data_IF_203738136119
#
_entry.id   IF_203738136119
#
_cell.length_a   1.000
_cell.length_b   1.000
_cell.length_c   1.000
_cell.angle_alpha   90.00
_cell.angle_beta   90.00
_cell.angle_gamma   90.00
#
_symmetry.space_group_name_H-M   'P 1'
#
loop_
_entity.id
_entity.type
_entity.pdbx_description
1 polymer ?
#
# COMPACT_ATOMS: atom_id res chain seq x y z
N UNK A 1 22.32 -6.97 -26.40
CA UNK A 1 23.19 -7.26 -25.20
C UNK A 1 21.95 -5.87 -24.48
N UNK A 2 21.48 -6.48 -23.29
CA UNK A 2 20.54 -5.88 -22.36
C UNK A 2 22.34 -5.58 -21.24
N UNK A 3 21.70 -3.51 -21.45
CA UNK A 3 22.77 -2.90 -20.48
C UNK A 3 22.12 -3.36 -19.10
N UNK A 4 22.82 -4.38 -18.48
CA UNK A 4 22.69 -4.85 -16.54
C UNK A 4 23.00 -3.54 -16.09
N UNK A 5 21.46 -2.56 -16.11
CA UNK A 5 21.20 -1.67 -15.11
C UNK A 5 21.13 -2.21 -13.49
N UNK A 6 22.13 -1.40 -12.62
CA UNK A 6 22.23 -1.72 -11.96
C UNK A 6 20.71 -1.58 -11.05
N UNK A 7 19.98 -1.79 -10.42
CA UNK A 7 18.71 -1.34 -9.94
C UNK A 7 19.08 0.03 -8.47
N UNK A 8 19.71 0.73 -9.01
CA UNK A 8 19.45 2.13 -7.98
C UNK A 8 17.91 2.16 -7.15
N UNK A 9 17.90 2.86 -5.88
CA UNK A 9 17.00 2.78 -5.05
C UNK A 9 16.31 4.46 -6.11
N UNK A 10 15.22 4.38 -6.40
CA UNK A 10 14.36 5.70 -7.31
C UNK A 10 12.97 6.14 -6.41
N UNK A 11 12.44 7.26 -6.73
CA UNK A 11 10.80 7.51 -6.40
C UNK A 11 10.12 7.03 -7.08
N UNK A 12 10.31 6.53 -8.04
CA UNK A 12 9.62 6.01 -8.94
C UNK A 12 9.03 4.45 -8.26
N UNK A 13 9.72 4.04 -7.07
CA UNK A 13 8.94 2.51 -6.28
C UNK A 13 9.36 2.79 -4.93
N UNK A 14 8.33 2.67 -4.14
CA UNK A 14 8.02 2.22 -2.82
C UNK A 14 7.78 0.98 -2.10
N UNK A 15 8.50 0.92 -1.14
CA UNK A 15 7.98 -0.38 -0.61
C UNK A 15 7.76 -0.39 0.54
N UNK A 16 6.74 -1.16 1.23
CA UNK A 16 5.51 -1.39 2.59
C UNK A 16 6.00 -2.26 2.87
N UNK A 17 6.92 -2.28 4.26
CA UNK A 17 7.60 -3.48 4.61
C UNK A 17 6.79 -4.37 5.57
N UNK A 18 6.71 -5.69 5.69
CA UNK A 18 5.85 -6.32 6.86
C UNK A 18 5.93 -5.62 8.30
N UNK A 19 7.23 -5.12 8.47
CA UNK A 19 7.26 -4.63 10.13
C UNK A 19 6.86 -3.04 9.95
N UNK A 20 6.61 -2.10 10.41
CA UNK A 20 6.35 -1.07 11.13
C UNK A 20 7.58 -0.10 10.65
N UNK A 21 7.14 0.77 9.83
CA UNK A 21 8.34 1.62 9.40
C UNK A 21 8.31 3.11 9.74
N UNK A 22 7.12 3.40 10.51
CA UNK A 22 6.52 4.71 10.96
C UNK A 22 7.91 5.43 11.33
N UNK A 23 7.78 6.91 11.50
CA UNK A 23 8.78 7.84 12.43
C UNK A 23 8.09 7.86 13.46
N UNK A 24 8.83 7.30 14.80
CA UNK A 24 7.89 6.92 16.06
C UNK A 24 7.78 8.72 16.50
N UNK A 25 8.74 9.55 16.31
CA UNK A 25 9.03 10.70 17.01
C UNK A 25 8.06 12.12 16.17
N UNK A 26 7.50 11.89 15.07
CA UNK A 26 6.91 12.81 13.83
C UNK A 26 5.25 12.07 14.14
N UNK A 27 4.66 12.96 14.05
CA UNK A 27 2.95 13.19 13.54
C UNK A 27 2.49 12.22 12.54
N UNK A 28 1.04 12.13 12.46
CA UNK A 28 0.79 10.69 11.45
C UNK A 28 1.19 11.92 10.22
N UNK A 29 0.84 13.05 10.37
CA UNK A 29 0.57 13.70 9.39
C UNK A 29 2.19 14.25 8.86
N UNK A 30 2.96 14.48 9.46
CA UNK A 30 4.70 14.88 9.33
C UNK A 30 5.07 12.98 8.72
N UNK A 31 4.66 11.99 8.71
CA UNK A 31 5.06 10.74 8.54
C UNK A 31 5.02 10.95 6.83
N UNK A 32 3.52 10.89 6.71
CA UNK A 32 2.87 10.88 5.63
C UNK A 32 3.32 12.02 4.40
N UNK A 33 3.21 13.58 4.88
CA UNK A 33 3.78 14.75 4.00
C UNK A 33 5.45 14.20 3.89
N UNK A 34 6.15 13.98 4.91
CA UNK A 34 7.61 13.90 4.44
C UNK A 34 8.45 13.50 3.44
N UNK A 35 7.95 12.70 2.84
CA UNK A 35 8.76 12.22 1.35
C UNK A 35 8.51 13.46 0.22
N UNK A 36 7.33 13.36 -0.06
CA UNK A 36 6.75 14.69 -0.66
C UNK A 36 7.98 15.88 -0.48
N UNK A 37 7.76 16.77 0.63
CA UNK A 37 8.54 17.45 1.20
C UNK A 37 9.49 17.57 1.06
N UNK A 38 10.35 16.50 1.39
CA UNK A 38 12.10 16.17 1.56
C UNK A 38 12.56 16.52 -0.01
N UNK A 39 11.47 15.58 -0.92
CA UNK A 39 11.76 15.31 -2.50
C UNK A 39 11.74 16.55 -3.07
N UNK A 40 11.08 17.72 -2.18
CA UNK A 40 10.19 18.85 -3.27
C UNK A 40 9.88 19.01 -4.39
N UNK A 41 8.96 17.69 -4.47
CA UNK A 41 7.89 16.81 -5.05
C UNK A 41 6.52 17.90 -4.95
N UNK A 42 6.54 18.13 -3.78
CA UNK A 42 5.13 19.41 -3.69
C UNK A 42 5.03 20.45 -2.65
N UNK A 43 4.68 21.41 -2.50
CA UNK A 43 4.38 22.33 -1.22
C UNK A 43 4.23 21.46 -0.29
N UNK A 44 4.29 22.19 1.18
CA UNK A 44 4.28 22.02 2.42
C UNK A 44 2.15 21.80 2.61
N UNK A 45 1.74 22.79 1.87
CA UNK A 45 0.22 22.99 1.88
C UNK A 45 -0.63 21.88 1.28
N UNK A 46 0.05 21.84 -0.16
CA UNK A 46 -0.35 20.89 -1.09
C UNK A 46 -0.27 19.37 -0.72
N UNK A 47 0.73 18.72 -0.13
CA UNK A 47 0.69 17.54 0.60
C UNK A 47 -0.12 17.63 1.93
N UNK A 48 0.03 18.29 2.93
CA UNK A 48 -0.62 18.14 3.88
C UNK A 48 -1.97 18.15 3.43
N UNK A 49 -2.78 18.80 2.45
CA UNK A 49 -3.93 18.92 1.28
C UNK A 49 -4.69 17.19 1.28
N UNK A 50 -3.49 16.98 0.47
CA UNK A 50 -3.86 15.60 0.04
C UNK A 50 -3.50 14.41 0.71
N UNK A 51 -2.17 14.62 2.07
CA UNK A 51 -2.30 13.73 2.81
C UNK A 51 -3.91 13.51 4.32
N UNK A 52 -3.93 14.78 4.18
CA UNK A 52 -5.77 14.80 5.04
C UNK A 52 -7.11 14.45 4.12
N UNK A 53 -7.14 14.64 2.74
CA UNK A 53 -8.10 13.78 2.18
C UNK A 53 -7.84 12.17 1.83
N UNK A 54 -6.47 11.57 1.57
CA UNK A 54 -6.37 10.23 1.92
C UNK A 54 -6.33 9.39 3.37
N UNK A 55 -6.19 10.31 3.98
CA UNK A 55 -6.44 10.04 5.82
C UNK A 55 -7.96 9.63 5.58
N UNK A 56 -8.82 10.37 5.50
CA UNK A 56 -10.58 10.21 5.01
C UNK A 56 -10.89 9.11 4.63
N UNK A 57 -9.70 8.97 3.16
CA UNK A 57 -10.89 7.79 2.67
C UNK A 57 -10.60 6.74 3.03
N UNK A 58 -9.34 6.35 3.67
CA UNK A 58 -9.01 5.45 5.26
C UNK A 58 -9.65 5.07 6.50
N UNK A 59 -10.98 6.16 6.78
CA UNK A 59 -11.19 6.16 7.62
C UNK A 59 -10.56 6.44 8.52
N UNK A 60 -9.35 7.37 8.87
CA UNK A 60 -8.30 7.87 9.74
C UNK A 60 -8.67 9.39 9.90
N UNK A 61 -9.68 9.66 9.73
CA UNK A 61 -10.34 11.51 10.69
C UNK A 61 -9.68 11.56 11.94
N UNK A 62 -9.52 13.08 12.33
CA UNK A 62 -8.97 13.71 13.59
C UNK A 62 -7.65 12.73 13.90
N UNK A 63 -7.00 11.88 13.40
CA UNK A 63 -5.21 11.58 14.00
C UNK A 63 -4.24 11.92 13.53
N UNK A 64 -4.48 13.88 12.86
CA UNK A 64 -3.27 14.15 12.12
C UNK A 64 -2.24 14.20 12.77
N UNK A 65 -2.14 15.02 14.19
CA UNK A 65 -1.27 15.51 15.47
C UNK A 65 -1.19 14.28 16.42
N UNK A 66 -1.59 13.22 15.92
CA UNK A 66 -1.13 12.04 17.07
C UNK A 66 -0.04 10.91 16.46
N UNK A 67 0.94 10.29 16.88
CA UNK A 67 1.72 10.17 17.00
C UNK A 67 1.42 8.16 17.30
N UNK A 68 2.66 8.15 16.35
CA UNK A 68 2.58 6.10 15.79
C UNK A 68 2.22 5.53 17.34
N UNK A 69 2.71 5.38 17.97
CA UNK A 69 2.96 4.97 19.37
C UNK A 69 0.97 5.26 20.14
N UNK A 70 0.31 5.88 19.23
CA UNK A 70 -0.89 6.13 20.24
C UNK A 70 -1.96 5.46 19.18
N UNK A 71 -1.39 4.71 18.07
CA UNK A 71 -1.91 4.00 16.85
C UNK A 71 -2.34 2.48 17.33
N UNK A 72 -3.26 2.47 16.92
CA UNK A 72 -3.71 0.43 16.58
C UNK A 72 -2.30 0.45 15.81
N UNK A 73 -1.96 -1.04 15.47
CA UNK A 73 -1.19 -1.63 15.18
C UNK A 73 -2.05 -1.62 12.82
N UNK A 74 -3.55 -1.74 12.94
CA UNK A 74 -4.14 -1.52 11.93
C UNK A 74 -4.03 -0.02 11.09
N UNK A 75 -4.21 0.98 12.14
CA UNK A 75 -4.41 2.63 12.06
C UNK A 75 -2.82 2.75 11.54
N UNK A 76 -1.78 2.21 12.15
CA UNK A 76 -0.59 2.27 11.82
C UNK A 76 -0.26 1.97 10.56
N UNK A 77 -0.42 0.76 10.13
CA UNK A 77 -0.52 0.01 8.68
C UNK A 77 -1.07 0.68 7.57
N UNK A 78 -1.85 1.62 7.72
CA UNK A 78 -3.16 2.37 6.85
C UNK A 78 -2.01 3.46 6.57
N UNK A 79 -1.82 4.35 7.63
CA UNK A 79 -0.90 5.36 7.45
C UNK A 79 0.68 5.02 6.90
N UNK A 80 1.18 3.76 7.03
CA UNK A 80 1.99 3.70 6.17
C UNK A 80 1.71 3.16 4.54
N UNK A 81 0.75 2.70 4.38
CA UNK A 81 0.06 2.54 2.87
C UNK A 81 -0.05 4.07 2.41
N UNK A 82 -0.73 5.17 2.90
CA UNK A 82 -0.77 6.61 2.88
C UNK A 82 0.28 7.35 2.48
N UNK A 83 1.51 6.87 3.21
CA UNK A 83 3.03 7.37 2.95
C UNK A 83 3.41 7.16 2.05
N UNK A 84 3.25 5.35 1.80
CA UNK A 84 3.63 5.34 -0.08
C UNK A 84 3.32 5.67 -0.95
N UNK A 85 2.09 6.11 -0.79
CA UNK A 85 0.88 5.93 -2.34
C UNK A 85 1.21 7.79 -2.12
N UNK A 86 1.01 8.41 -1.10
CA UNK A 86 1.61 10.18 -1.35
C UNK A 86 3.01 10.34 -2.46
N UNK A 87 3.86 9.63 -2.53
CA UNK A 87 4.75 9.83 -3.09
C UNK A 87 4.49 9.34 -4.51
N UNK A 88 3.41 9.41 -5.02
CA UNK A 88 2.65 8.71 -6.06
C UNK A 88 3.69 7.52 -7.10
N UNK A 89 4.16 6.78 -6.66
CA UNK A 89 5.19 5.79 -7.26
C UNK A 89 4.33 5.31 -8.41
N UNK A 90 5.55 4.74 -9.53
CA UNK A 90 5.21 3.87 -10.45
C UNK A 90 4.59 2.83 -10.44
N UNK A 91 5.72 2.43 -9.14
CA UNK A 91 5.41 0.35 -8.35
C UNK A 91 5.39 0.56 -7.16
N UNK A 92 4.56 0.03 -6.52
CA UNK A 92 4.11 -0.26 -5.28
C UNK A 92 4.57 -2.10 -4.87
N UNK A 93 5.18 -1.80 -3.63
CA UNK A 93 5.92 -2.97 -3.16
C UNK A 93 4.86 -3.32 -1.71
N UNK A 94 3.89 -4.00 -1.71
CA UNK A 94 3.30 -4.10 -0.50
C UNK A 94 3.43 -5.61 0.02
N UNK A 95 4.43 -5.95 1.04
CA UNK A 95 4.44 -7.22 2.17
C UNK A 95 3.58 -7.63 3.12
N UNK A 96 2.81 -8.02 3.27
CA UNK A 96 1.56 -8.59 4.19
C UNK A 96 1.00 -7.27 4.17
N UNK A 97 0.21 -6.53 3.71
CA UNK A 97 0.42 -5.39 4.18
C UNK A 97 -0.94 -5.27 4.93
N UNK A 98 -1.91 -5.98 5.20
CA UNK A 98 -3.49 -6.74 5.50
C UNK A 98 -3.33 -7.59 6.80
N UNK A 99 -1.95 -7.84 7.04
CA UNK A 99 -2.26 -8.90 8.28
C UNK A 99 -2.47 -8.54 9.94
N UNK A 100 -2.47 -7.13 10.01
CA UNK A 100 -2.76 -6.97 11.43
C UNK A 100 -3.99 -5.87 11.49
N UNK A 101 -4.75 -5.96 10.46
CA UNK A 101 -6.11 -5.73 10.50
C UNK A 101 -7.46 -6.45 10.93
N UNK A 102 -8.83 -5.96 11.55
CA UNK A 102 -9.94 -6.79 11.68
C UNK A 102 -10.21 -6.62 10.01
N UNK A 103 -11.29 -7.81 10.04
CA UNK A 103 -12.54 -7.79 8.67
C UNK A 103 -12.72 -6.38 7.86
N UNK A 104 -13.38 -5.67 9.07
CA UNK A 104 -14.13 -4.45 8.74
C UNK A 104 -13.47 -3.63 7.95
N UNK A 105 -11.70 -3.43 8.76
CA UNK A 105 -11.03 -2.65 8.15
C UNK A 105 -10.11 -2.94 7.03
N UNK A 106 -10.01 -4.19 6.68
CA UNK A 106 -9.21 -4.88 5.94
C UNK A 106 -9.86 -4.88 4.30
N UNK A 107 -11.13 -4.75 4.76
CA UNK A 107 -12.41 -4.97 3.67
C UNK A 107 -12.43 -3.61 2.81
N UNK A 108 -12.55 -2.22 3.79
CA UNK A 108 -12.03 -0.55 3.63
C UNK A 108 -11.30 -0.88 2.71
N UNK A 109 -9.73 -1.25 3.05
CA UNK A 109 -8.73 -1.24 2.93
C UNK A 109 -8.26 -1.48 1.43
N UNK A 110 -8.92 -2.78 1.25
CA UNK A 110 -9.06 -3.75 -0.07
C UNK A 110 -9.51 -2.98 -1.18
N UNK A 111 -10.81 -2.29 -0.88
CA UNK A 111 -11.30 -1.58 -1.84
C UNK A 111 -11.00 -0.41 -1.94
N UNK A 112 -10.13 0.42 -1.11
CA UNK A 112 -9.45 1.73 -1.36
C UNK A 112 -8.30 1.70 -1.76
N UNK A 113 -7.95 0.57 -2.02
CA UNK A 113 -6.02 -0.26 -3.36
C UNK A 113 -6.65 -0.12 -4.14
N UNK A 114 -7.80 -0.72 -4.49
CA UNK A 114 -8.55 -1.54 -5.70
C UNK A 114 -9.06 0.10 -6.42
N UNK A 115 -9.85 1.05 -6.16
CA UNK A 115 -10.25 2.61 -6.24
C UNK A 115 -8.74 3.17 -6.85
N UNK A 116 -7.77 3.01 -6.10
CA UNK A 116 -6.59 3.28 -6.47
C UNK A 116 -6.07 3.23 -7.49
N UNK A 117 -5.77 2.26 -7.69
CA UNK A 117 -5.02 1.15 -8.86
C UNK A 117 -6.08 1.32 -9.90
N UNK A 118 -7.39 1.57 -10.00
CA UNK A 118 -8.41 1.19 -11.28
C UNK A 118 -8.47 3.11 -11.68
N UNK A 119 -8.45 4.05 -10.55
CA UNK A 119 -7.99 5.49 -11.24
C UNK A 119 -6.56 5.90 -11.40
N UNK A 120 -5.55 4.93 -11.23
CA UNK A 120 -3.94 5.57 -11.95
C UNK A 120 -3.43 4.30 -12.72
N UNK A 121 -3.38 2.81 -12.85
CA UNK A 121 -3.35 2.22 -13.33
C UNK A 121 -1.57 1.73 -13.12
N UNK A 122 -1.29 1.86 -11.94
CA UNK A 122 0.01 2.04 -10.95
C UNK A 122 0.31 0.08 -10.96
N UNK A 123 1.50 -0.21 -11.47
CA UNK A 123 2.03 -1.59 -11.18
C UNK A 123 1.93 -1.90 -9.66
N UNK A 124 1.09 -2.58 -9.09
CA UNK A 124 1.48 -3.21 -7.80
C UNK A 124 1.81 -4.21 -7.47
N UNK A 125 2.89 -4.94 -6.70
CA UNK A 125 3.32 -5.92 -6.61
C UNK A 125 2.86 -6.46 -5.09
N UNK A 126 2.33 -7.45 -4.83
CA UNK A 126 1.82 -7.62 -3.37
C UNK A 126 2.03 -8.90 -2.91
N UNK A 127 2.39 -9.25 -1.77
CA UNK A 127 2.47 -10.66 -0.75
C UNK A 127 1.42 -10.70 -0.22
N UNK A 128 1.53 -12.09 -0.20
CA UNK A 128 0.52 -11.91 1.04
C UNK A 128 0.13 -13.85 0.89
N UNK A 129 0.00 -14.58 2.21
CA UNK A 129 -0.93 -15.76 2.24
C UNK A 129 -1.89 -16.45 2.92
N UNK A 130 -2.77 -15.06 2.45
CA UNK A 130 -4.63 -15.17 2.24
C UNK A 130 -4.53 -15.14 0.93
N UNK A 131 -5.24 -16.70 0.77
CA UNK A 131 -5.77 -16.78 -0.86
C UNK A 131 -7.10 -15.79 -1.17
N UNK A 132 -8.09 -15.00 -0.41
CA UNK A 132 -9.07 -14.48 -0.84
C UNK A 132 -7.92 -12.90 -1.60
N UNK A 133 -7.49 -12.59 -0.58
CA UNK A 133 -6.73 -11.79 -1.08
C UNK A 133 -5.99 -11.57 -2.27
N UNK A 134 -5.68 -12.64 -2.74
CA UNK A 134 -4.49 -12.61 -4.29
C UNK A 134 -5.52 -12.87 -4.97
N UNK A 135 -6.55 -13.20 -4.82
CA UNK A 135 -8.03 -13.76 -5.74
C UNK A 135 -8.49 -12.17 -6.02
N UNK A 136 -8.69 -11.60 -4.87
CA UNK A 136 -9.47 -10.09 -5.02
C UNK A 136 -8.89 -8.90 -5.52
N UNK A 137 -7.40 -8.84 -5.15
CA UNK A 137 -7.13 -8.02 -5.79
C UNK A 137 -5.57 -7.90 -6.42
N UNK A 138 -5.47 -9.54 -6.92
CA UNK A 138 -4.31 -9.55 -7.85
C UNK A 138 -4.96 -9.76 -9.34
N UNK A 139 -4.37 -8.83 -10.37
CA UNK A 139 -4.79 -9.75 -12.06
C UNK A 139 -4.29 -10.95 -12.49
N UNK A 140 -3.02 -10.97 -12.26
CA UNK A 140 -2.08 -12.25 -11.29
C UNK A 140 -1.78 -12.60 -10.77
N UNK A 141 -1.59 -13.94 -10.29
CA UNK A 141 -1.07 -14.63 -9.18
C UNK A 141 -0.09 -15.57 -9.04
N UNK A 142 0.94 -15.61 -8.26
CA UNK A 142 1.94 -16.23 -8.36
C UNK A 142 2.19 -17.04 -6.80
N UNK A 143 1.74 -18.23 -7.30
CA UNK A 143 1.94 -19.57 -6.49
C UNK A 143 3.40 -20.02 -6.07
N UNK A 144 4.17 -19.92 -4.92
CA UNK A 144 5.47 -20.12 -4.14
C UNK A 144 5.79 -21.35 -3.53
N UNK A 145 6.87 -21.73 -3.88
CA UNK A 145 7.09 -22.76 -2.72
C UNK A 145 7.94 -22.78 -1.96
N UNK A 146 7.91 -23.28 -0.58
CA UNK A 146 8.69 -22.40 1.00
C UNK A 146 10.16 -23.20 0.89
N UNK A 147 10.42 -24.16 0.35
CA UNK A 147 11.75 -24.70 0.21
C UNK A 147 12.34 -25.53 -0.43
N UNK A 148 12.76 -25.39 -1.35
CA UNK A 148 13.40 -24.23 -2.31
C UNK A 148 12.45 -23.19 -2.16
N UNK A 149 12.06 -21.93 -2.70
CA UNK A 149 11.35 -21.06 -3.24
C UNK A 149 11.96 -20.97 -4.72
N UNK A 150 10.55 -21.01 -5.21
CA UNK A 150 10.49 -21.02 -6.89
C UNK A 150 8.87 -21.08 -6.89
N UNK A 151 8.61 -20.54 -8.37
CA UNK A 151 7.38 -19.93 -8.65
C UNK A 151 6.63 -21.56 -9.37
N UNK A 152 5.43 -21.99 -8.00
CA UNK A 152 5.34 -23.25 -8.81
C UNK A 152 4.44 -23.19 -9.99
N UNK A 153 3.20 -22.21 -9.94
CA UNK A 153 2.15 -21.99 -11.03
C UNK A 153 2.07 -20.61 -10.57
N UNK A 154 1.48 -19.97 -12.37
CA UNK A 154 1.11 -18.21 -12.21
C UNK A 154 -0.42 -18.70 -12.85
N UNK A 155 -1.49 -17.89 -12.47
CA UNK A 155 -2.64 -17.70 -12.88
C UNK A 155 -2.94 -16.30 -13.58
N UNK A 156 -3.45 -16.34 -14.14
CA UNK A 156 -4.52 -15.02 -14.56
C UNK A 156 -5.87 -15.12 -14.15
N UNK A 157 -6.36 -14.17 -13.50
CA UNK A 157 -7.40 -14.28 -12.44
C UNK A 157 -8.20 -13.03 -13.36
N UNK A 158 -9.47 -13.96 -13.67
CA UNK A 158 -10.64 -13.26 -14.77
C UNK A 158 -11.81 -12.83 -13.79
N UNK A 159 -11.37 -11.83 -12.43
CA UNK A 159 -12.82 -11.27 -12.65
C UNK A 159 -12.78 -9.92 -12.74
N UNK A 160 -13.57 -9.46 -13.25
CA UNK A 160 -13.87 -8.40 -13.79
C UNK A 160 -14.12 -7.21 -12.48
N UNK A 161 -13.63 -5.83 -13.36
CA UNK A 161 -13.18 -4.78 -12.70
C UNK A 161 -14.97 -3.51 -12.94
N UNK A 162 -15.27 -3.22 -11.77
CA UNK A 162 -14.72 -3.07 -10.50
C UNK A 162 -15.11 -4.22 -9.64
N UNK A 163 -14.87 -4.44 -8.95
CA UNK A 163 -14.60 -5.84 -7.86
C UNK A 163 -15.05 -5.47 -6.64
N UNK A 164 -16.10 -6.54 -6.43
CA UNK A 164 -17.08 -6.62 -4.81
C UNK A 164 -16.85 -8.28 -4.21
N UNK A 165 -16.73 -7.91 -3.15
CA UNK A 165 -15.93 -8.99 -2.23
C UNK A 165 -17.57 -9.70 -2.78
N UNK A 166 -18.68 -9.60 -2.67
CA UNK A 166 -19.56 -10.78 -3.30
C UNK A 166 -19.32 -11.85 -4.71
N UNK A 167 -17.76 -11.37 -5.36
CA UNK A 167 -17.39 -11.99 -6.40
C UNK A 167 -16.48 -13.25 -5.92
N UNK A 168 -16.41 -13.45 -4.71
CA UNK A 168 -15.24 -14.38 -4.08
C UNK A 168 -15.75 -14.98 -2.77
N UNK A 169 -16.91 -14.33 -2.54
CA UNK A 169 -18.21 -15.54 -1.17
C UNK A 169 -18.81 -16.64 -1.97
#
# INVERSE_FOLDING_TARGET
ASKDVEPKPGSDRVVVFQHGALFPWKTVLDNITYGPIVQNSMSTEEAQSRAKEMLRRMGLQKIESTYPGQLSSGMQRRVEIIRALINDPKVLLLDEPFRAMDTVTKSASHQYLLELFDATGKTIFFITHDLEEAIFLGDKVHIMTSRPGYIKKSMHIDLPRPRHFSMIA
#
